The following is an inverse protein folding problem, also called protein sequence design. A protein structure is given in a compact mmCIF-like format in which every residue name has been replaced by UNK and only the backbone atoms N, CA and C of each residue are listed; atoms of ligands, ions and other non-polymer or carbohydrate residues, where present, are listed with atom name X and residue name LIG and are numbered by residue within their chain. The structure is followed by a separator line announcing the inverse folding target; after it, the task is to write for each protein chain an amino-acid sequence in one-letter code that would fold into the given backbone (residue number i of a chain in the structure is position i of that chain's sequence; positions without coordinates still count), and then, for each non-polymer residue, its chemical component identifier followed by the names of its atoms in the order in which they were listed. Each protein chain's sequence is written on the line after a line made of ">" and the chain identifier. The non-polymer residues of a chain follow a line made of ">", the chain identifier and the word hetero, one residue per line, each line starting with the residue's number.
data_IF_674334679487
#
_entry.id   IF_674334679487
#
_cell.length_a   1.000
_cell.length_b   1.000
_cell.length_c   1.000
_cell.angle_alpha   90.00
_cell.angle_beta   90.00
_cell.angle_gamma   90.00
#
_symmetry.space_group_name_H-M   'P 1'
#
loop_
_entity.id
_entity.type
_entity.pdbx_description
1 polymer ?
#
# COMPACT_ATOMS: atom_id res chain seq x y z
N UNK A 1 -16.21 -12.31 6.46
CA UNK A 1 -15.18 -13.48 6.59
C UNK A 1 -14.07 -12.37 5.79
N UNK A 2 -12.60 -12.31 6.60
CA UNK A 2 -11.43 -11.19 6.03
C UNK A 2 -9.81 -12.17 6.58
N UNK A 3 -9.14 -11.53 5.48
CA UNK A 3 -7.99 -11.94 5.40
C UNK A 3 -7.06 -11.10 5.52
N UNK A 4 -6.01 -10.73 6.26
CA UNK A 4 -5.13 -10.18 6.90
C UNK A 4 -3.45 -10.69 6.15
N UNK A 5 -3.14 -9.13 5.48
CA UNK A 5 -1.48 -9.40 4.59
C UNK A 5 -0.66 -8.64 5.49
N UNK A 6 0.74 -9.07 6.42
CA UNK A 6 1.44 -8.26 6.69
C UNK A 6 2.50 -7.31 6.01
N UNK A 7 3.08 -6.44 5.90
CA UNK A 7 3.62 -5.39 5.73
C UNK A 7 5.35 -6.06 5.58
N UNK A 8 6.08 -6.30 4.40
CA UNK A 8 7.42 -6.84 4.93
C UNK A 8 8.26 -5.53 5.49
N UNK A 9 8.32 -5.62 6.41
CA UNK A 9 9.59 -4.44 6.83
C UNK A 9 11.04 -5.52 7.19
N UNK A 10 11.47 -4.54 6.05
CA UNK A 10 13.67 -4.98 5.89
C UNK A 10 13.69 -3.98 6.63
N UNK A 11 15.15 -4.54 7.49
CA UNK A 11 16.18 -3.82 8.57
C UNK A 11 16.26 -2.36 8.50
N UNK A 12 16.52 -2.17 7.26
CA UNK A 12 17.00 -0.34 6.69
C UNK A 12 15.22 0.27 7.04
N UNK A 13 14.56 0.00 6.91
CA UNK A 13 12.86 0.42 7.06
C UNK A 13 12.79 0.96 8.31
N UNK A 14 13.03 -0.35 8.91
CA UNK A 14 12.18 0.12 10.45
C UNK A 14 12.57 1.34 11.63
N UNK A 15 13.96 1.65 11.74
CA UNK A 15 14.01 2.96 12.19
C UNK A 15 13.16 4.51 11.60
N UNK A 16 13.54 4.18 10.12
CA UNK A 16 12.37 5.29 9.77
C UNK A 16 10.57 5.11 9.68
N UNK A 17 10.52 4.10 9.70
CA UNK A 17 8.85 3.91 9.53
C UNK A 17 8.50 3.70 11.39
N UNK A 18 9.27 3.88 11.65
CA UNK A 18 8.81 4.00 13.56
C UNK A 18 8.95 5.66 14.00
N UNK A 19 9.63 5.92 13.20
CA UNK A 19 9.44 8.01 13.29
C UNK A 19 8.18 8.17 12.64
N UNK A 20 7.53 7.84 12.01
CA UNK A 20 6.19 8.22 11.06
C UNK A 20 5.08 6.87 11.84
N UNK A 21 5.34 6.64 13.03
CA UNK A 21 4.26 5.76 13.82
C UNK A 21 3.57 4.77 12.72
N UNK A 22 4.44 4.06 11.77
CA UNK A 22 4.54 2.68 11.21
C UNK A 22 4.75 1.55 12.20
N UNK A 23 4.47 0.90 12.38
CA UNK A 23 5.03 -0.38 13.48
C UNK A 23 3.58 -1.85 12.60
N UNK A 24 4.36 -3.09 12.78
CA UNK A 24 4.08 -3.85 12.15
C UNK A 24 2.42 -4.00 12.70
N UNK A 25 1.87 -3.62 13.84
CA UNK A 25 0.39 -3.30 14.04
C UNK A 25 -0.19 -2.58 13.54
N UNK A 26 -0.15 -1.57 13.49
CA UNK A 26 -0.51 -0.68 12.46
C UNK A 26 -0.06 -0.25 11.58
N UNK A 27 0.19 -1.47 10.24
CA UNK A 27 0.42 -1.75 9.16
C UNK A 27 -0.07 -2.89 8.45
N UNK A 28 -0.71 -3.17 8.01
CA UNK A 28 -1.37 -4.02 7.35
C UNK A 28 -2.13 -4.10 6.50
N UNK A 29 -2.30 -5.33 5.86
CA UNK A 29 -3.62 -4.95 4.13
C UNK A 29 -4.93 -6.13 4.96
N UNK A 30 -6.23 -5.66 4.84
CA UNK A 30 -7.02 -6.44 5.31
C UNK A 30 -7.95 -6.39 4.12
N UNK A 31 -8.25 -7.63 3.28
CA UNK A 31 -9.38 -7.74 1.97
C UNK A 31 -10.91 -8.69 2.72
N UNK A 32 -11.84 -7.47 2.71
CA UNK A 32 -13.28 -8.60 2.62
C UNK A 32 -13.69 -9.06 1.78
N UNK A 33 -15.33 -9.85 2.04
CA UNK A 33 -15.72 -9.99 0.44
C UNK A 33 -15.53 -8.58 -0.55
N UNK A 34 -16.10 -7.60 -0.12
CA UNK A 34 -16.18 -6.64 -0.81
C UNK A 34 -15.15 -5.42 -0.95
N UNK A 35 -14.46 -5.29 0.02
CA UNK A 35 -13.34 -4.23 -0.01
C UNK A 35 -11.68 -4.75 0.51
N UNK A 36 -11.29 -3.97 -0.11
CA UNK A 36 -9.41 -3.92 0.22
C UNK A 36 -9.71 -2.20 1.01
N UNK A 37 -8.54 -3.04 2.20
CA UNK A 37 -8.01 -1.79 2.96
C UNK A 37 -6.77 -1.78 3.51
N UNK A 38 -6.52 -0.65 3.52
CA UNK A 38 -4.87 -0.66 3.81
C UNK A 38 -4.66 0.14 5.01
N UNK A 39 -4.00 -0.20 6.26
CA UNK A 39 -3.50 0.48 7.58
C UNK A 39 -2.22 0.17 7.32
N UNK A 40 -1.77 1.71 7.42
CA UNK A 40 -0.08 2.25 7.33
C UNK A 40 0.21 3.58 8.39
N UNK A 41 0.40 2.96 9.89
CA UNK A 41 0.28 3.83 10.64
C UNK A 41 -1.01 4.78 10.70
N UNK A 42 -0.43 6.14 10.61
CA UNK A 42 -2.10 6.92 10.52
C UNK A 42 -2.54 7.04 9.24
N UNK A 43 -2.41 6.74 8.31
CA UNK A 43 -2.42 6.55 7.36
C UNK A 43 -3.61 5.60 6.77
N UNK A 44 -4.90 5.59 6.23
CA UNK A 44 -5.52 4.70 5.69
C UNK A 44 -6.06 4.82 4.29
N UNK A 45 -6.10 3.73 3.62
CA UNK A 45 -6.84 3.98 2.35
C UNK A 45 -7.95 2.62 2.30
N UNK A 46 -9.38 3.11 1.69
CA UNK A 46 -10.10 2.18 1.72
C UNK A 46 -10.62 2.07 0.39
N UNK A 47 -11.17 0.93 -0.19
CA UNK A 47 -11.72 1.02 -1.72
C UNK A 47 -13.01 -0.45 -2.12
N UNK A 48 -13.66 -0.65 -2.70
CA UNK A 48 -13.92 -1.55 -3.24
C UNK A 48 -13.60 -2.39 -3.88
N UNK A 49 -13.73 -3.42 -4.02
CA UNK A 49 -13.03 -4.22 -5.12
C UNK A 49 -13.35 -5.20 -6.65
N UNK A 50 -14.31 -3.91 -6.69
CA UNK A 50 -15.17 -3.50 -7.75
C UNK A 50 -14.51 -2.36 -8.80
N UNK A 51 -13.92 -1.91 -7.54
CA UNK A 51 -13.03 -0.39 -8.23
C UNK A 51 -11.43 -0.58 -8.54
N UNK A 52 -11.12 -2.43 -8.53
CA UNK A 52 -9.86 -2.45 -8.98
C UNK A 52 -9.80 -2.85 -10.65
N UNK A 53 -8.48 -2.12 -11.14
CA UNK A 53 -8.96 -2.14 -12.74
C UNK A 53 -7.91 -2.95 -12.83
N UNK A 54 -6.76 -3.57 -12.31
CA UNK A 54 -5.68 -4.32 -12.25
C UNK A 54 -5.04 -4.47 -11.49
N UNK A 55 -3.80 -4.96 -11.26
CA UNK A 55 -3.13 -5.84 -10.23
C UNK A 55 -1.55 -5.94 -10.76
N UNK A 56 -0.64 -5.75 -10.39
CA UNK A 56 0.72 -5.81 -10.93
C UNK A 56 1.83 -6.53 -9.78
N UNK A 57 2.70 -7.38 -9.33
CA UNK A 57 3.54 -7.38 -8.97
C UNK A 57 4.78 -6.77 -9.39
N UNK A 58 5.19 -6.18 -8.52
CA UNK A 58 6.72 -5.06 -8.85
C UNK A 58 7.40 -5.33 -7.82
N UNK A 59 8.89 -5.30 -8.09
CA UNK A 59 10.04 -5.26 -7.41
C UNK A 59 11.48 -4.17 -7.25
N UNK A 60 12.11 -4.56 -7.11
CA UNK A 60 13.59 -3.94 -7.06
C UNK A 60 13.76 -2.38 -7.03
N UNK A 61 12.71 -1.92 -5.93
CA UNK A 61 13.00 -0.38 -5.97
C UNK A 61 13.96 0.27 -5.38
N UNK A 62 14.84 1.14 -6.37
CA UNK A 62 15.78 1.69 -5.54
C UNK A 62 15.78 2.16 -4.40
N UNK A 63 15.98 1.82 -3.35
CA UNK A 63 16.26 2.37 -1.85
C UNK A 63 15.53 3.88 -1.83
N UNK A 64 16.45 4.73 -2.58
CA UNK A 64 16.08 6.13 -2.16
C UNK A 64 14.72 6.88 -2.87
N UNK A 65 13.98 6.04 -3.81
CA UNK A 65 12.73 6.05 -4.13
C UNK A 65 11.58 5.32 -3.23
N UNK A 66 12.20 4.65 -2.19
CA UNK A 66 10.85 4.27 -1.50
C UNK A 66 10.72 4.37 0.13
N UNK A 67 12.18 4.93 0.68
CA UNK A 67 12.17 5.49 1.79
C UNK A 67 11.67 6.74 1.82
N UNK A 68 10.65 6.29 3.14
CA UNK A 68 10.35 7.84 3.17
C UNK A 68 8.45 7.45 3.84
N UNK A 69 8.04 9.00 4.42
CA UNK A 69 6.26 8.76 4.46
C UNK A 69 5.97 8.42 3.06
N UNK A 70 4.56 7.72 3.06
CA UNK A 70 3.75 7.46 1.66
C UNK A 70 4.14 8.46 0.73
N UNK A 71 4.57 8.69 -0.02
CA UNK A 71 5.23 9.48 -1.05
C UNK A 71 4.20 9.57 -2.48
N UNK A 72 4.14 10.73 -2.91
CA UNK A 72 3.75 10.64 -3.76
C UNK A 72 4.33 10.04 -5.27
N UNK A 73 4.35 9.30 -6.09
CA UNK A 73 5.19 9.37 -7.33
C UNK A 73 4.65 10.34 -8.38
N UNK A 74 5.59 11.29 -8.46
CA UNK A 74 4.94 12.87 -9.34
C UNK A 74 4.71 11.87 -10.59
N UNK A 75 5.00 11.20 -11.40
CA UNK A 75 4.87 10.78 -13.00
C UNK A 75 3.55 10.34 -13.04
N UNK A 76 2.74 8.93 -12.13
CA UNK A 76 1.48 8.83 -11.99
C UNK A 76 0.31 8.72 -11.14
N UNK A 77 0.40 10.17 -10.09
CA UNK A 77 -0.21 10.56 -8.69
C UNK A 77 -0.83 9.30 -7.85
N UNK A 78 0.40 8.13 -8.09
CA UNK A 78 -0.01 6.74 -7.14
C UNK A 78 0.44 7.15 -5.69
N UNK A 79 0.10 6.09 -4.77
CA UNK A 79 0.59 6.43 -2.92
C UNK A 79 0.86 5.19 -2.96
N UNK A 80 2.52 5.34 -2.33
CA UNK A 80 3.22 4.64 -1.90
C UNK A 80 3.07 3.93 -0.58
N UNK A 81 2.99 2.27 0.03
CA UNK A 81 2.88 2.27 1.23
C UNK A 81 3.95 0.99 1.37
N UNK A 82 5.58 1.25 1.53
CA UNK A 82 6.80 0.75 1.22
C UNK A 82 7.51 0.51 2.97
N UNK A 83 7.44 -0.66 3.25
CA UNK A 83 8.81 -0.95 4.44
C UNK A 83 9.36 -1.92 3.99
N UNK A 84 9.49 -2.16 2.30
CA UNK A 84 10.65 -2.54 1.73
C UNK A 84 11.48 -2.38 0.69
N UNK A 85 12.20 -2.33 -0.59
CA UNK A 85 12.44 -2.05 -1.91
C UNK A 85 12.14 -3.40 -3.11
N UNK A 86 12.07 -4.55 -2.26
CA UNK A 86 12.28 -5.82 -3.19
C UNK A 86 11.28 -6.25 -3.90
N UNK A 87 10.05 -6.40 -3.08
CA UNK A 87 8.77 -7.05 -3.69
C UNK A 87 7.63 -5.66 -3.15
N UNK A 88 6.83 -5.73 -4.34
CA UNK A 88 5.10 -5.42 -4.02
C UNK A 88 3.93 -5.82 -4.97
N UNK A 89 2.55 -5.50 -4.37
CA UNK A 89 1.78 -5.40 -5.36
C UNK A 89 1.46 -3.68 -5.22
N UNK A 90 1.68 -3.77 -7.32
CA UNK A 90 1.23 -2.70 -7.67
C UNK A 90 -0.88 -2.37 -7.75
N UNK A 91 -1.42 -2.13 -7.18
CA UNK A 91 -3.13 -2.21 -7.27
C UNK A 91 -3.26 -0.81 -7.89
N UNK A 92 -4.22 -0.62 -9.02
CA UNK A 92 -4.54 0.37 -10.23
C UNK A 92 -6.11 -0.01 -9.97
N UNK A 93 -7.03 1.68 -9.78
CA UNK A 93 -7.90 1.87 -9.50
C UNK A 93 -8.69 2.47 -10.88
N UNK A 94 -9.99 1.88 -10.46
CA UNK A 94 -11.16 2.38 -11.63
C UNK A 94 -11.15 3.98 -11.56
N UNK A 95 -11.32 4.09 -9.91
CA UNK A 95 -11.79 5.29 -9.74
C UNK A 95 -10.70 5.72 -8.82
N UNK A 96 -9.78 7.22 -8.70
CA UNK A 96 -9.29 7.27 -7.68
C UNK A 96 -9.54 7.71 -5.97
N UNK A 97 -8.90 7.22 -5.11
CA UNK A 97 -9.02 6.73 -3.82
C UNK A 97 -8.36 7.61 -3.02
N UNK A 98 -8.70 8.60 -2.13
CA UNK A 98 -8.11 8.88 -0.98
C UNK A 98 -7.28 8.21 -0.40
N UNK A 99 -6.26 8.71 0.27
CA UNK A 99 -5.12 7.52 1.39
C UNK A 99 -4.28 8.42 2.16
N UNK A 100 -3.60 9.36 1.91
CA UNK A 100 -2.93 10.18 2.97
C UNK A 100 -3.00 11.38 3.03
N UNK A 101 -4.55 11.63 2.29
CA UNK A 101 -4.95 13.17 3.06
C UNK A 101 -6.04 13.14 3.91
N UNK A 102 -5.84 13.66 4.88
CA UNK A 102 -7.19 13.66 5.54
C UNK A 102 -8.79 14.46 5.44
N UNK A 103 -8.63 15.51 4.45
CA UNK A 103 -9.08 16.09 3.73
C UNK A 103 -9.76 14.99 2.53
N UNK A 104 -9.49 14.26 1.63
CA UNK A 104 -9.73 13.53 0.87
C UNK A 104 -9.83 14.19 -0.14
N UNK A 105 -9.02 15.64 -0.62
CA UNK A 105 -8.87 16.37 -1.77
C UNK A 105 -7.72 15.72 -3.16
N UNK A 106 -6.55 15.00 -2.20
CA UNK A 106 -5.63 14.25 -2.59
C UNK A 106 -5.92 12.96 -3.16
N UNK A 107 -6.58 12.22 -4.70
CA UNK A 107 -6.62 10.95 -4.91
C UNK A 107 -6.08 10.41 -5.65
N UNK A 108 -5.61 9.31 -5.35
CA UNK A 108 -4.38 8.01 -5.99
C UNK A 108 -4.81 7.24 -6.90
N UNK A 109 -4.89 7.18 -8.44
CA UNK A 109 -5.21 6.07 -9.17
C UNK A 109 -4.51 4.79 -8.71
N UNK A 110 -3.44 4.89 -8.29
CA UNK A 110 -2.65 3.61 -8.20
C UNK A 110 -2.16 3.68 -6.56
N UNK A 111 -2.25 2.61 -5.55
CA UNK A 111 -1.53 1.78 -4.53
C UNK A 111 -0.27 0.75 -4.65
N UNK A 112 0.60 0.79 -4.68
CA UNK A 112 1.62 0.27 -4.13
C UNK A 112 1.60 -0.33 -2.64
N UNK A 113 1.99 -1.64 -2.65
CA UNK A 113 1.51 -2.35 -1.49
C UNK A 113 3.04 -3.33 -1.22
N UNK A 114 3.67 -3.18 -0.04
CA UNK A 114 4.93 -3.84 0.15
C UNK A 114 4.67 -5.20 0.93
N UNK A 115 3.77 -5.73 0.69
CA UNK A 115 3.25 -6.66 2.02
C UNK A 115 4.19 -8.01 1.90
N UNK A 116 3.69 -8.99 2.48
CA UNK A 116 5.42 -10.05 2.98
C UNK A 116 4.67 -11.46 1.99
N UNK A 117 3.38 -11.36 1.27
CA UNK A 117 2.68 -11.78 0.62
C UNK A 117 2.10 -11.69 -0.80
N UNK A 118 2.74 -10.76 -1.54
CA UNK A 118 2.07 -10.21 -2.52
C UNK A 118 1.11 -10.71 -3.83
N UNK A 119 1.90 -11.93 -3.96
CA UNK A 119 1.03 -13.47 -4.78
C UNK A 119 -0.54 -13.63 -4.56
N UNK A 120 -0.53 -13.75 -3.08
CA UNK A 120 -1.93 -14.32 -2.44
C UNK A 120 -2.62 -12.86 -2.18
N UNK A 121 -1.91 -11.89 -1.93
CA UNK A 121 -2.57 -10.99 -1.68
C UNK A 121 -3.01 -10.56 -3.49
N UNK A 122 -2.49 -10.32 -4.55
CA UNK A 122 -3.23 -10.72 -5.85
C UNK A 122 -4.53 -10.99 -6.13
N UNK A 123 -4.33 -12.59 -5.94
CA UNK A 123 -5.21 -13.82 -5.70
C UNK A 123 -6.53 -13.20 -5.43
N UNK A 124 -6.23 -12.54 -4.08
CA UNK A 124 -7.95 -12.06 -3.47
C UNK A 124 -8.21 -10.72 -4.45
N UNK A 125 -7.67 -10.01 -4.82
CA UNK A 125 -7.99 -9.00 -5.47
C UNK A 125 -8.07 -8.70 -6.54
N UNK A 126 -8.13 -9.66 -7.01
CA UNK A 126 -8.12 -9.83 -9.13
C UNK A 126 -8.99 -11.07 -9.32
#
# INVERSE_FOLDING_TARGET
>A
MSTRFEFDFAPAYRLPALAFGIRPSSAFVEVTREELRVHFGPWRLVTGLDNIAGTEITGNFAWLKTAGPPHLSFADRGVTFATNGERALCVQFVRPVPAIDPTRTIRHPAATLTVARPEALRELVG
#
